data_IF_191634363447
#
_entry.id   IF_191634363447
#
_cell.length_a   1.000
_cell.length_b   1.000
_cell.length_c   1.000
_cell.angle_alpha   90.00
_cell.angle_beta   90.00
_cell.angle_gamma   90.00
#
_symmetry.space_group_name_H-M   'P 1'
#
loop_
_entity.id
_entity.type
_entity.pdbx_description
1 polymer ?
#
# COMPACT_ATOMS: atom_id res chain seq x y z
N UNK A 1 2.88 14.89 29.76
CA UNK A 1 1.62 13.94 29.94
C UNK A 1 0.43 14.68 28.75
N UNK A 2 0.43 16.11 29.18
CA UNK A 2 -0.33 16.96 28.30
C UNK A 2 0.02 17.49 27.38
N UNK A 3 0.43 16.92 26.06
CA UNK A 3 0.75 17.02 24.96
C UNK A 3 -0.84 16.68 23.92
N UNK A 4 -1.23 17.91 23.47
CA UNK A 4 -2.53 17.83 22.54
C UNK A 4 -1.75 16.70 21.66
N UNK A 5 -1.79 15.40 21.75
CA UNK A 5 -2.19 14.73 21.01
C UNK A 5 -3.09 14.31 19.63
N UNK A 6 -2.76 14.17 18.71
CA UNK A 6 -3.95 13.74 17.75
C UNK A 6 -3.93 12.09 17.99
N UNK A 7 -4.94 11.82 18.64
CA UNK A 7 -5.68 10.98 19.07
C UNK A 7 -6.08 9.89 17.52
N UNK A 8 -6.85 10.60 16.80
CA UNK A 8 -6.74 10.04 15.28
C UNK A 8 -5.57 9.44 14.40
N UNK A 9 -4.55 10.73 14.08
CA UNK A 9 -3.35 10.46 13.96
C UNK A 9 -2.54 9.06 14.58
N UNK A 10 -2.36 9.54 15.87
CA UNK A 10 -1.82 8.23 16.46
C UNK A 10 -2.23 6.79 16.45
N UNK A 11 -3.71 6.51 15.77
CA UNK A 11 -4.60 5.41 15.43
C UNK A 11 -3.99 4.39 14.27
N UNK A 12 -3.21 5.32 13.77
CA UNK A 12 -2.20 4.83 12.73
C UNK A 12 -1.41 4.34 12.57
N UNK A 13 -0.69 4.78 13.86
CA UNK A 13 1.25 4.52 14.35
C UNK A 13 1.28 3.06 14.55
N UNK A 14 1.81 2.36 13.97
CA UNK A 14 2.02 0.91 14.23
C UNK A 14 2.45 0.14 15.23
N UNK A 15 3.06 1.46 16.43
CA UNK A 15 3.18 1.37 17.77
C UNK A 15 2.18 1.27 18.92
N UNK A 16 0.94 1.65 18.19
CA UNK A 16 -0.20 1.93 18.94
C UNK A 16 -0.61 0.18 18.85
N UNK A 17 -0.63 0.10 20.69
CA UNK A 17 -0.80 -1.58 20.94
C UNK A 17 -2.20 -1.53 21.86
N UNK A 18 -2.87 -2.32 21.88
CA UNK A 18 -4.01 -2.70 22.49
C UNK A 18 -3.91 -2.34 24.13
N UNK A 19 -3.13 -2.29 25.16
CA UNK A 19 -2.41 -1.69 26.16
C UNK A 19 -2.45 -0.39 26.86
N UNK A 20 -1.97 0.24 25.18
CA UNK A 20 -2.16 1.67 25.20
C UNK A 20 -3.40 2.06 25.20
N UNK A 21 -4.58 1.52 24.04
CA UNK A 21 -5.66 1.85 23.39
C UNK A 21 -6.32 1.45 25.40
N UNK A 22 -6.59 0.35 26.21
CA UNK A 22 -7.51 0.41 27.19
C UNK A 22 -6.87 1.13 28.17
N UNK A 23 -5.64 1.53 28.63
CA UNK A 23 -4.81 2.72 29.67
C UNK A 23 -5.27 4.09 29.22
N UNK A 24 -6.13 4.38 27.87
CA UNK A 24 -6.95 5.33 27.52
C UNK A 24 -7.81 5.61 27.12
N UNK A 25 -8.94 5.03 27.90
CA UNK A 25 -10.09 4.49 26.94
C UNK A 25 -11.19 5.76 26.73
N UNK A 26 -11.29 7.18 27.06
CA UNK A 26 -11.50 7.96 27.11
C UNK A 26 -11.01 9.25 25.76
N UNK A 27 -10.11 8.61 25.08
CA UNK A 27 -9.40 9.34 24.03
C UNK A 27 -10.52 9.14 22.74
N UNK A 28 -9.94 9.98 21.73
CA UNK A 28 -10.85 10.33 20.29
C UNK A 28 -10.12 9.02 19.43
N UNK A 29 -10.30 8.30 19.81
CA UNK A 29 -9.40 7.06 19.05
C UNK A 29 -10.00 7.26 17.45
N UNK A 30 -9.32 6.52 16.45
CA UNK A 30 -10.34 6.30 15.07
C UNK A 30 -9.65 5.00 15.10
N UNK A 31 -10.99 4.19 15.07
CA UNK A 31 -11.75 2.82 15.28
C UNK A 31 -11.06 2.05 13.59
N UNK A 32 -11.64 2.99 12.58
CA UNK A 32 -10.97 2.77 11.21
C UNK A 32 -9.78 2.29 11.11
N UNK A 33 -8.48 3.28 11.72
CA UNK A 33 -7.17 3.04 11.87
C UNK A 33 -6.59 2.22 12.43
N UNK A 34 -7.67 1.96 13.64
CA UNK A 34 -7.29 0.64 14.63
C UNK A 34 -7.57 -0.81 13.94
N UNK A 35 -8.54 -0.49 13.55
CA UNK A 35 -9.43 -2.02 12.63
C UNK A 35 -7.94 -2.29 11.75
N UNK A 36 -7.10 -1.44 11.55
CA UNK A 36 -6.08 -1.73 10.30
C UNK A 36 -5.03 -2.60 10.54
N UNK A 37 -5.03 -1.92 11.98
CA UNK A 37 -3.15 -1.80 13.00
C UNK A 37 -3.31 -3.46 13.26
N UNK A 38 -1.41 -3.44 13.14
CA UNK A 38 -1.72 -4.89 12.94
C UNK A 38 -1.33 -5.67 14.29
N UNK A 39 -1.43 -4.59 15.27
CA UNK A 39 -1.52 -5.49 16.92
C UNK A 39 -2.79 -5.57 17.32
N UNK A 40 -4.18 -4.72 16.33
CA UNK A 40 -5.30 -5.63 16.72
C UNK A 40 -5.66 -6.81 15.90
N UNK A 41 -5.52 -7.94 16.93
CA UNK A 41 -5.39 -9.34 16.91
C UNK A 41 -6.93 -9.32 17.05
N UNK A 42 -7.74 -10.53 16.11
CA UNK A 42 -9.36 -11.24 16.26
C UNK A 42 -9.60 -11.66 17.86
N UNK A 43 -8.66 -11.90 18.43
CA UNK A 43 -9.12 -12.41 19.64
C UNK A 43 -9.26 -10.82 20.69
N UNK A 44 -9.12 -9.76 20.43
CA UNK A 44 -9.21 -8.40 21.03
C UNK A 44 -10.78 -8.51 20.49
N UNK A 45 -10.43 -8.46 18.90
CA UNK A 45 -12.22 -7.92 18.28
C UNK A 45 -13.42 -8.47 18.57
N UNK A 46 -13.06 -10.09 19.30
CA UNK A 46 -14.04 -10.73 19.77
C UNK A 46 -14.42 -10.07 21.09
N UNK A 47 -13.04 -10.04 22.09
CA UNK A 47 -13.67 -9.76 23.59
C UNK A 47 -13.80 -8.38 23.79
N UNK A 48 -14.11 -7.30 22.52
CA UNK A 48 -14.44 -6.13 22.63
C UNK A 48 -15.69 -5.92 21.68
N UNK A 49 -16.45 -6.47 21.42
CA UNK A 49 -17.94 -6.04 20.53
C UNK A 49 -18.48 -5.08 20.67
N UNK A 50 -18.24 -3.90 21.43
CA UNK A 50 -19.55 -2.79 21.66
C UNK A 50 -18.33 -2.05 20.86
N UNK A 51 -16.96 -1.90 20.11
CA UNK A 51 -16.32 -1.03 19.50
C UNK A 51 -16.41 -0.80 18.28
N UNK A 52 -16.44 0.42 17.77
CA UNK A 52 -16.71 0.71 16.61
C UNK A 52 -15.70 -0.11 15.29
N UNK A 53 -16.15 -1.24 15.59
CA UNK A 53 -14.99 -1.79 14.23
C UNK A 53 -15.03 -1.45 12.97
N UNK A 54 -14.58 -1.15 11.92
CA UNK A 54 -14.68 -1.05 10.90
C UNK A 54 -14.49 -2.24 10.08
N UNK A 55 -15.28 -3.02 9.72
CA UNK A 55 -15.58 -4.40 8.63
C UNK A 55 -14.42 -4.48 7.46
N UNK A 56 -14.61 -2.97 7.11
CA UNK A 56 -14.05 -2.84 5.55
C UNK A 56 -12.12 -2.63 6.09
N UNK A 57 -11.78 -2.40 6.93
CA UNK A 57 -10.41 -2.52 7.35
C UNK A 57 -10.33 -3.91 8.28
N UNK A 58 -10.63 -4.45 9.10
CA UNK A 58 -10.48 -5.45 10.01
C UNK A 58 -10.31 -6.39 8.24
N UNK A 59 -11.29 -6.57 7.69
CA UNK A 59 -11.26 -7.70 6.31
C UNK A 59 -9.88 -7.00 5.69
N UNK A 60 -8.77 -6.47 5.84
CA UNK A 60 -7.54 -5.88 5.30
C UNK A 60 -6.73 -6.75 6.20
N UNK A 61 -7.03 -6.51 7.57
CA UNK A 61 -5.55 -6.81 8.48
C UNK A 61 -4.97 -7.90 8.16
N UNK A 62 -4.30 -7.78 8.26
CA UNK A 62 -2.58 -8.83 8.00
C UNK A 62 -3.15 -10.16 9.47
N UNK A 63 -4.23 -9.74 10.54
CA UNK A 63 -4.44 -10.76 11.39
C UNK A 63 -5.66 -11.99 11.04
N UNK A 64 -6.35 -11.50 10.76
CA UNK A 64 -7.47 -11.76 9.65
C UNK A 64 -7.21 -12.74 8.45
N UNK A 65 -7.23 -14.34 9.08
CA UNK A 65 -6.93 -15.10 8.58
C UNK A 65 -8.53 -15.73 7.42
N UNK A 66 -8.27 -16.81 6.39
CA UNK A 66 -9.46 -17.01 5.91
C UNK A 66 -10.19 -17.99 6.61
N UNK A 67 -9.12 -18.77 8.32
CA UNK A 67 -10.13 -19.90 8.82
C UNK A 67 -11.05 -19.02 9.72
N UNK A 68 -10.82 -17.66 10.05
CA UNK A 68 -11.18 -17.30 10.47
C UNK A 68 -12.94 -16.36 9.98
N UNK A 69 -12.67 -15.99 8.45
CA UNK A 69 -13.70 -15.74 8.55
C UNK A 69 -14.75 -16.59 7.67
N UNK A 70 -14.13 -17.96 7.84
CA UNK A 70 -14.96 -19.21 7.48
C UNK A 70 -16.05 -19.45 8.83
N UNK A 71 -15.03 -19.32 9.66
CA UNK A 71 -15.42 -19.73 10.99
C UNK A 71 -17.02 -18.73 11.64
N UNK A 72 -16.90 -17.22 10.82
CA UNK A 72 -17.44 -16.52 11.21
C UNK A 72 -18.30 -15.70 9.93
N UNK A 73 -18.91 -16.62 9.28
CA UNK A 73 -19.36 -16.29 8.04
C UNK A 73 -20.52 -14.93 8.15
N UNK A 74 -21.40 -15.02 9.52
CA UNK A 74 -22.38 -13.76 9.50
C UNK A 74 -21.58 -12.58 9.48
N UNK A 75 -20.97 -12.34 10.10
CA UNK A 75 -20.25 -11.01 10.13
C UNK A 75 -20.04 -10.29 8.31
N UNK A 76 -19.74 -8.97 8.70
CA UNK A 76 -20.31 -8.23 7.64
C UNK A 76 -18.58 -8.18 6.64
N UNK A 77 -18.25 -9.04 6.35
CA UNK A 77 -16.56 -8.88 5.30
C UNK A 77 -17.04 -8.18 4.49
N UNK A 78 -15.65 -7.53 4.00
CA UNK A 78 -15.96 -6.56 3.09
C UNK A 78 -14.85 -7.81 2.01
N UNK A 79 -15.45 -8.51 1.21
CA UNK A 79 -14.65 -9.13 -0.08
C UNK A 79 -13.98 -8.19 -1.05
N UNK A 80 -13.69 -7.10 -1.44
CA UNK A 80 -12.93 -6.07 -1.97
C UNK A 80 -11.45 -5.71 -0.93
N UNK A 81 -11.75 -6.16 0.62
CA UNK A 81 -10.82 -5.79 0.99
C UNK A 81 -9.88 -7.29 1.49
N UNK A 82 -11.00 -8.31 1.85
CA UNK A 82 -10.65 -9.72 1.96
C UNK A 82 -9.57 -9.69 0.65
N UNK A 83 -9.86 -9.73 -0.80
CA UNK A 83 -9.30 -9.85 -1.71
C UNK A 83 -7.87 -9.19 -2.03
N UNK A 84 -7.55 -8.18 -1.26
CA UNK A 84 -6.18 -7.67 -0.99
C UNK A 84 -5.62 -8.10 0.24
N UNK A 85 -6.27 -8.79 1.20
CA UNK A 85 -5.46 -9.41 2.25
C UNK A 85 -4.59 -10.49 1.85
N UNK A 86 -3.16 -10.25 2.40
CA UNK A 86 -2.23 -11.07 2.04
C UNK A 86 -2.17 -12.63 2.84
N UNK A 87 -3.05 -12.84 3.54
CA UNK A 87 -3.58 -14.10 3.95
C UNK A 87 -4.61 -14.57 3.16
N UNK A 88 -4.87 -14.27 1.87
CA UNK A 88 -5.52 -14.60 1.08
C UNK A 88 -4.91 -14.88 -0.29
N UNK A 89 -4.65 -16.60 -0.35
CA UNK A 89 -3.70 -17.33 -1.45
C UNK A 89 -4.67 -17.69 -2.68
N UNK A 90 -3.74 -18.12 -3.78
CA UNK A 90 -4.35 -18.24 -4.95
C UNK A 90 -5.28 -19.53 -4.39
N UNK A 91 -4.81 -20.61 -3.78
CA UNK A 91 -5.11 -22.13 -3.84
C UNK A 91 -6.77 -21.30 -2.61
N UNK A 92 -6.97 -20.90 -1.46
CA UNK A 92 -8.22 -20.10 -1.11
C UNK A 92 -9.18 -19.55 -2.00
N UNK A 93 -8.52 -18.86 -3.26
CA UNK A 93 -9.59 -18.48 -4.11
C UNK A 93 -9.95 -19.53 -5.12
N UNK A 94 -9.33 -20.38 -5.59
CA UNK A 94 -9.67 -21.55 -6.47
C UNK A 94 -10.50 -22.67 -5.74
N UNK A 95 -10.13 -22.77 -4.53
CA UNK A 95 -10.97 -23.31 -3.62
C UNK A 95 -12.49 -23.20 -3.22
N UNK A 96 -12.40 -21.77 -3.59
CA UNK A 96 -13.75 -21.30 -2.77
C UNK A 96 -14.76 -19.76 -4.41
N UNK A 97 -14.61 -21.06 -5.37
CA UNK A 97 -15.23 -20.17 -6.61
C UNK A 97 -16.34 -19.40 -6.77
N UNK A 98 -16.78 -20.09 -5.74
CA UNK A 98 -18.37 -19.25 -5.68
C UNK A 98 -18.36 -17.82 -4.91
N UNK A 99 -17.52 -17.59 -4.13
CA UNK A 99 -17.23 -16.41 -3.20
C UNK A 99 -17.06 -14.74 -3.91
N UNK A 100 -17.87 -13.95 -3.77
CA UNK A 100 -17.54 -12.54 -4.59
C UNK A 100 -16.16 -11.99 -4.35
N UNK A 101 -15.33 -12.15 -4.76
CA UNK A 101 -13.79 -11.94 -5.25
C UNK A 101 -13.86 -10.65 -6.17
N UNK A 102 -13.25 -10.02 -5.38
CA UNK A 102 -12.82 -9.03 -5.82
C UNK A 102 -11.96 -8.59 -7.01
N UNK A 103 -11.89 -8.55 -8.14
CA UNK A 103 -10.69 -8.93 -9.09
C UNK A 103 -9.78 -7.83 -9.12
N UNK A 104 -10.34 -6.23 -8.36
CA UNK A 104 -9.41 -5.10 -8.43
C UNK A 104 -8.37 -5.67 -7.28
N UNK A 105 -9.09 -5.90 -6.12
CA UNK A 105 -8.38 -6.63 -5.33
C UNK A 105 -7.53 -7.34 -5.04
N UNK A 106 -7.58 -8.33 -5.75
CA UNK A 106 -6.57 -9.30 -5.95
C UNK A 106 -5.38 -9.46 -6.84
N UNK A 107 -5.54 -8.15 -8.05
CA UNK A 107 -4.74 -7.96 -8.81
C UNK A 107 -3.87 -6.77 -7.84
N UNK A 108 -4.14 -5.92 -6.91
CA UNK A 108 -3.06 -5.61 -5.48
C UNK A 108 -2.72 -6.66 -4.66
N UNK A 109 -3.27 -7.75 -4.66
CA UNK A 109 -2.89 -9.05 -3.35
C UNK A 109 -1.35 -9.38 -3.61
N UNK A 110 -0.49 -9.35 -2.84
CA UNK A 110 0.58 -10.04 -3.12
C UNK A 110 1.12 -11.35 -3.38
N UNK A 111 -0.06 -12.21 -3.10
CA UNK A 111 0.42 -13.30 -3.04
C UNK A 111 0.05 -13.68 -4.72
N UNK A 112 -0.34 -13.09 -5.67
CA UNK A 112 -0.78 -13.11 -7.16
C UNK A 112 0.52 -12.32 -7.76
N UNK A 113 1.27 -13.76 -8.79
CA UNK A 113 2.33 -13.74 -8.81
C UNK A 113 2.29 -13.65 -10.98
N UNK A 114 3.06 -13.40 -11.38
CA UNK A 114 2.70 -13.31 -12.72
C UNK A 114 2.53 -14.80 -13.21
N UNK A 115 2.68 -15.51 -12.83
CA UNK A 115 2.19 -17.39 -13.28
C UNK A 115 1.18 -17.26 -12.76
N UNK A 116 0.31 -17.12 -12.14
CA UNK A 116 -1.01 -17.17 -11.44
C UNK A 116 -2.11 -16.03 -12.79
N UNK A 117 -1.25 -14.87 -13.46
CA UNK A 117 -1.90 -14.25 -14.21
C UNK A 117 -1.35 -14.90 -15.17
N UNK A 118 -1.00 -15.74 -15.81
CA UNK A 118 -0.37 -15.67 -17.37
C UNK A 118 -1.00 -17.19 -17.76
N UNK A 119 -1.42 -18.20 -16.39
CA UNK A 119 -1.84 -18.98 -17.14
C UNK A 119 -3.51 -19.12 -16.61
N UNK A 120 -4.17 -17.64 -16.12
CA UNK A 120 -5.66 -16.97 -15.99
C UNK A 120 -5.67 -16.15 -16.95
N UNK A 121 -5.65 -16.03 -17.99
CA UNK A 121 -5.70 -14.78 -18.89
C UNK A 121 -7.15 -14.35 -18.98
N UNK A 122 -8.53 -15.05 -18.64
CA UNK A 122 -9.60 -14.71 -18.96
C UNK A 122 -10.06 -13.98 -17.95
N UNK A 123 -9.42 -14.02 -17.04
CA UNK A 123 -9.68 -13.28 -15.56
C UNK A 123 -10.05 -11.95 -15.79
N UNK A 124 -10.84 -11.18 -14.93
CA UNK A 124 -10.57 -9.91 -15.78
C UNK A 124 -9.73 -9.00 -14.51
N UNK A 125 -8.44 -9.19 -14.53
CA UNK A 125 -7.43 -8.54 -13.74
C UNK A 125 -7.27 -7.32 -14.65
N UNK A 126 -6.86 -6.72 -13.42
CA UNK A 126 -6.87 -5.03 -13.02
C UNK A 126 -5.85 -4.78 -13.75
N UNK A 127 -4.96 -4.35 -14.27
CA UNK A 127 -3.93 -4.07 -15.08
C UNK A 127 -3.20 -2.70 -14.60
N UNK A 128 -3.37 -1.89 -14.05
CA UNK A 128 -3.31 -0.86 -13.68
C UNK A 128 -2.32 -0.88 -12.43
N UNK A 129 -3.20 -2.04 -11.43
CA UNK A 129 -3.17 -2.71 -10.00
C UNK A 129 -1.93 -3.45 -10.35
N UNK A 130 -2.30 -4.50 -11.16
CA UNK A 130 -0.89 -5.75 -11.57
C UNK A 130 0.14 -4.95 -11.75
N UNK A 131 0.30 -4.00 -12.65
CA UNK A 131 1.14 -2.45 -12.93
C UNK A 131 3.03 -2.79 -11.29
N UNK A 132 1.46 -2.12 -10.36
CA UNK A 132 2.46 -2.14 -9.26
C UNK A 132 2.55 -3.37 -8.46
N UNK A 133 1.84 -4.36 -8.76
CA UNK A 133 2.38 -5.42 -8.30
C UNK A 133 3.56 -6.13 -7.72
N UNK A 134 3.73 -6.07 -6.33
CA UNK A 134 5.71 -6.30 -6.07
C UNK A 134 5.83 -7.73 -6.89
N UNK A 135 5.39 -8.57 -6.99
CA UNK A 135 5.31 -9.73 -8.00
C UNK A 135 6.22 -9.13 -9.48
N UNK A 136 5.74 -7.83 -9.91
CA UNK A 136 6.02 -8.00 -11.11
C UNK A 136 6.97 -7.31 -11.61
N UNK A 137 7.98 -7.95 -11.93
CA UNK A 137 9.66 -7.44 -12.48
C UNK A 137 9.47 -6.72 -13.69
N UNK A 138 10.52 -6.02 -13.91
CA UNK A 138 11.10 -5.24 -15.32
C UNK A 138 10.90 -6.05 -16.18
N UNK A 139 12.05 -7.39 -16.26
CA UNK A 139 11.98 -8.63 -16.71
C UNK A 139 10.45 -9.68 -17.21
N UNK A 140 9.56 -9.70 -16.47
CA UNK A 140 8.19 -9.98 -16.97
C UNK A 140 7.32 -8.70 -17.90
N UNK A 141 7.60 -7.42 -17.41
CA UNK A 141 7.33 -6.28 -18.22
C UNK A 141 7.86 -6.12 -19.58
N UNK A 142 9.26 -6.58 -19.74
CA UNK A 142 9.90 -6.58 -21.09
C UNK A 142 9.66 -7.82 -21.77
N UNK A 143 9.52 -8.59 -21.46
CA UNK A 143 9.18 -9.81 -21.88
C UNK A 143 7.41 -9.35 -22.38
N UNK A 144 6.70 -8.71 -22.02
CA UNK A 144 5.22 -9.08 -22.35
C UNK A 144 4.86 -7.85 -22.69
N UNK A 145 5.59 -6.58 -23.43
CA UNK A 145 5.15 -5.42 -23.95
C UNK A 145 3.81 -5.54 -24.28
N UNK A 146 3.50 -6.51 -24.59
CA UNK A 146 2.11 -6.56 -25.79
C UNK A 146 0.76 -6.26 -24.78
N UNK A 147 0.98 -6.62 -23.93
CA UNK A 147 -0.05 -6.45 -22.62
C UNK A 147 0.11 -5.34 -22.01
N UNK A 148 -1.24 -4.74 -21.55
CA UNK A 148 -1.68 -3.23 -21.51
C UNK A 148 -1.30 -2.59 -19.85
N UNK A 149 -0.26 -2.81 -19.58
CA UNK A 149 0.39 -2.12 -18.46
C UNK A 149 0.51 -0.51 -18.49
N UNK A 150 0.26 -0.15 -17.55
CA UNK A 150 0.20 1.10 -17.13
C UNK A 150 1.49 1.27 -16.40
N UNK A 151 1.83 2.51 -17.10
CA UNK A 151 3.14 3.04 -17.39
C UNK A 151 3.20 4.16 -16.07
N UNK A 152 1.96 4.72 -15.73
CA UNK A 152 1.90 5.60 -14.56
C UNK A 152 2.14 4.45 -12.84
N UNK A 153 1.72 3.47 -13.35
CA UNK A 153 1.56 2.84 -11.88
C UNK A 153 3.04 1.77 -11.72
N UNK A 154 3.37 1.34 -13.22
CA UNK A 154 5.07 1.03 -13.18
C UNK A 154 5.95 1.81 -12.62
N UNK A 155 5.65 3.02 -12.91
CA UNK A 155 6.66 3.93 -12.63
C UNK A 155 6.80 3.65 -11.20
N UNK A 156 5.68 3.73 -10.22
CA UNK A 156 5.79 3.81 -8.90
C UNK A 156 6.25 2.05 -8.52
N UNK A 157 6.54 1.12 -9.15
CA UNK A 157 6.82 -0.33 -8.92
C UNK A 157 8.03 -0.36 -8.27
N UNK A 158 7.95 -0.67 -7.24
CA UNK A 158 9.09 -1.33 -6.00
C UNK A 158 10.69 -1.93 -7.12
N UNK A 159 9.88 -2.55 -7.72
CA UNK A 159 11.41 -3.50 -9.13
C UNK A 159 11.73 -2.86 -10.07
N UNK A 160 11.13 -1.08 -10.19
CA UNK A 160 11.55 -0.21 -11.03
C UNK A 160 12.74 0.23 -10.67
N UNK A 161 13.64 0.22 -10.90
CA UNK A 161 14.86 1.36 -10.50
C UNK A 161 15.68 2.17 -11.01
N UNK A 162 16.41 3.15 -11.17
CA UNK A 162 17.15 4.38 -11.45
C UNK A 162 17.63 3.78 -13.02
N UNK A 163 18.33 2.79 -12.86
CA UNK A 163 19.43 2.07 -14.25
C UNK A 163 18.36 1.63 -15.14
N UNK A 164 16.83 0.73 -14.90
CA UNK A 164 16.10 0.32 -15.62
C UNK A 164 15.66 1.57 -16.63
N UNK A 165 15.14 2.82 -15.89
CA UNK A 165 14.63 3.82 -16.16
C UNK A 165 15.45 4.50 -17.52
N UNK A 166 17.17 4.61 -16.85
CA UNK A 166 18.02 5.06 -18.02
C UNK A 166 18.35 4.53 -18.73
N UNK A 167 18.21 2.83 -18.66
CA UNK A 167 18.50 1.57 -19.76
C UNK A 167 17.01 2.29 -21.11
N UNK A 168 15.99 2.54 -20.61
CA UNK A 168 14.79 2.51 -20.98
C UNK A 168 14.21 3.79 -21.16
N UNK A 169 15.18 4.61 -22.05
CA UNK A 169 14.66 6.39 -22.04
C UNK A 169 13.01 6.67 -22.52
N UNK A 170 13.27 5.83 -23.88
CA UNK A 170 12.01 5.77 -24.70
C UNK A 170 10.87 5.37 -24.18
N UNK A 171 10.75 4.69 -23.11
CA UNK A 171 9.00 4.09 -22.58
C UNK A 171 8.71 5.26 -21.84
N UNK A 172 7.49 5.15 -21.45
CA UNK A 172 6.55 6.09 -21.31
C UNK A 172 6.51 6.45 -19.84
N UNK A 173 7.44 6.31 -19.05
CA UNK A 173 7.77 6.58 -17.61
C UNK A 173 6.91 8.28 -17.31
N UNK A 174 6.62 7.71 -16.04
CA UNK A 174 5.70 8.82 -15.21
C UNK A 174 6.35 9.23 -14.35
N UNK A 175 6.73 10.55 -14.27
CA UNK A 175 7.83 11.65 -13.87
C UNK A 175 6.79 11.98 -12.07
N UNK A 176 5.97 11.99 -12.40
CA UNK A 176 5.12 11.69 -10.82
C UNK A 176 5.40 10.76 -10.05
N UNK A 177 4.69 9.14 -10.77
CA UNK A 177 5.34 7.95 -10.29
C UNK A 177 6.62 7.80 -10.12
N UNK A 178 7.40 8.46 -10.69
CA UNK A 178 9.21 8.02 -10.42
C UNK A 178 9.51 8.25 -8.93
N UNK A 179 8.82 10.00 -8.98
CA UNK A 179 9.17 10.81 -7.24
C UNK A 179 8.52 10.25 -6.45
N UNK A 180 7.67 9.44 -6.45
CA UNK A 180 6.75 8.51 -5.57
C UNK A 180 7.96 7.14 -5.33
N UNK A 181 8.77 7.12 -6.23
CA UNK A 181 9.03 5.36 -6.12
C UNK A 181 10.16 5.22 -5.25
N UNK A 182 10.45 4.27 -4.54
CA UNK A 182 11.06 3.82 -3.31
C UNK A 182 12.79 3.93 -3.65
N UNK A 183 12.99 3.27 -4.77
CA UNK A 183 14.49 3.64 -5.53
C UNK A 183 14.47 4.75 -5.78
N UNK A 184 14.19 5.94 -5.53
CA UNK A 184 14.54 7.23 -6.00
C UNK A 184 14.92 8.28 -4.70
N UNK A 185 15.98 8.40 -5.09
CA UNK A 185 16.89 9.06 -3.92
C UNK A 185 17.37 10.42 -4.28
N UNK A 186 17.73 11.46 -3.42
CA UNK A 186 18.09 12.32 -3.44
C UNK A 186 19.17 12.57 -4.48
N UNK A 187 20.20 11.70 -4.53
CA UNK A 187 21.27 11.65 -5.46
C UNK A 187 21.08 11.51 -6.80
N UNK A 188 19.97 10.47 -6.77
CA UNK A 188 19.57 10.06 -8.57
C UNK A 188 19.03 11.78 -8.96
N UNK A 189 17.78 12.25 -7.95
CA UNK A 189 17.22 13.56 -8.21
C UNK A 189 18.29 15.08 -8.31
N UNK A 190 19.44 15.06 -7.14
CA UNK A 190 19.95 16.27 -7.47
C UNK A 190 21.10 16.12 -8.88
N UNK A 191 21.45 14.73 -9.28
CA UNK A 191 21.92 14.61 -10.80
C UNK A 191 21.58 14.56 -12.16
N UNK A 192 20.28 14.63 -11.71
CA UNK A 192 19.39 14.77 -12.45
C UNK A 192 18.05 16.11 -12.51
N UNK A 193 18.45 17.12 -12.41
CA UNK A 193 17.83 18.27 -12.16
C UNK A 193 17.04 18.30 -13.47
N UNK A 194 17.32 18.12 -14.73
CA UNK A 194 16.96 18.63 -16.01
C UNK A 194 15.55 17.87 -16.10
N UNK A 195 15.46 16.47 -15.32
CA UNK A 195 14.41 15.76 -15.22
C UNK A 195 12.61 16.71 -14.92
N UNK A 196 11.94 15.79 -15.36
CA UNK A 196 10.80 16.28 -15.18
C UNK A 196 9.81 16.02 -13.62
N UNK A 197 10.92 16.03 -12.86
CA UNK A 197 10.56 15.70 -11.14
C UNK A 197 9.07 16.32 -10.97
N UNK A 198 8.10 15.60 -10.33
CA UNK A 198 7.10 16.30 -9.85
C UNK A 198 7.32 16.12 -8.30
N UNK A 199 7.67 17.70 -7.64
CA UNK A 199 8.23 18.26 -6.18
C UNK A 199 7.05 17.65 -4.98
N UNK A 200 5.63 17.79 -5.86
CA UNK A 200 4.81 17.60 -4.49
C UNK A 200 4.84 15.79 -4.38
N UNK A 201 5.18 14.99 -5.14
CA UNK A 201 5.57 13.61 -4.99
C UNK A 201 6.78 13.39 -4.62
N UNK A 202 8.18 14.03 -4.64
CA UNK A 202 9.25 14.01 -4.02
C UNK A 202 9.64 14.32 -2.69
N UNK A 203 8.24 15.56 -2.13
CA UNK A 203 8.47 15.75 -0.47
C UNK A 203 7.46 15.24 0.09
N UNK A 204 6.77 13.90 -0.78
CA UNK A 204 6.52 12.92 0.08
C UNK A 204 7.27 11.26 -0.08
N UNK A 205 8.32 11.44 -0.77
CA UNK A 205 9.01 10.15 -0.82
C UNK A 205 9.79 10.04 -0.09
N UNK A 206 9.96 8.49 0.99
CA UNK A 206 10.67 8.00 2.11
C UNK A 206 12.07 8.10 2.37
N UNK A 207 12.66 8.69 0.95
CA UNK A 207 13.99 8.62 0.97
C UNK A 207 14.34 10.20 0.83
N UNK A 208 13.45 11.34 0.79
CA UNK A 208 13.71 12.96 1.35
C UNK A 208 13.39 12.89 2.92
N UNK A 209 14.70 13.39 3.29
CA UNK A 209 14.80 13.06 4.91
C UNK A 209 14.22 15.08 5.41
N UNK A 210 14.14 15.46 6.01
CA UNK A 210 14.08 16.81 6.96
C UNK A 210 15.55 17.66 6.45
N UNK A 211 16.73 16.59 6.81
CA UNK A 211 18.19 17.52 6.23
C UNK A 211 18.41 17.88 4.92
N UNK A 212 17.87 17.15 4.19
CA UNK A 212 17.75 16.79 2.61
C UNK A 212 16.87 18.62 2.04
N UNK A 213 16.02 18.23 2.72
CA UNK A 213 15.28 19.76 2.62
C UNK A 213 15.84 20.91 3.22
N UNK A 214 16.13 20.62 4.42
CA UNK A 214 16.71 22.07 4.95
C UNK A 214 18.19 22.35 3.98
N UNK A 215 18.71 21.95 4.00
CA UNK A 215 20.14 21.63 2.75
C UNK A 215 19.63 22.26 1.42
N UNK A 216 18.76 22.20 0.82
CA UNK A 216 17.92 22.36 -0.55
C UNK A 216 16.87 23.47 -0.44
N UNK A 217 17.15 24.46 0.51
CA UNK A 217 15.72 25.18 1.06
C UNK A 217 15.67 26.32 -0.32
N UNK A 218 16.28 26.09 -2.21
CA UNK A 218 16.02 26.58 -3.06
C UNK A 218 14.76 25.90 -3.92
N UNK A 219 14.88 24.56 -3.62
CA UNK A 219 13.94 23.78 -3.97
C UNK A 219 12.73 23.53 -4.18
N UNK A 220 11.75 23.48 -4.80
CA UNK A 220 10.32 24.02 -5.07
C UNK A 220 9.25 22.98 -4.17
N UNK A 221 9.97 22.59 -2.58
CA UNK A 221 9.05 21.54 -1.59
C UNK A 221 8.29 21.64 -1.39
N UNK A 222 6.90 20.63 -1.21
CA UNK A 222 5.55 20.98 -0.95
C UNK A 222 5.68 21.00 0.40
N UNK A 223 5.23 22.11 0.96
CA UNK A 223 4.99 21.77 2.77
C UNK A 223 4.02 20.84 3.08
N UNK A 224 2.71 21.29 2.64
CA UNK A 224 1.73 19.99 2.95
C UNK A 224 2.25 18.60 2.87
N UNK A 225 2.99 18.30 1.90
CA UNK A 225 3.60 16.76 1.35
C UNK A 225 4.33 16.25 2.41
N UNK A 226 5.20 17.29 3.10
CA UNK A 226 6.46 17.13 4.42
C UNK A 226 5.51 16.55 5.35
N UNK A 227 4.18 16.95 5.41
CA UNK A 227 3.47 16.40 6.74
C UNK A 227 3.22 15.05 6.60
N UNK A 228 3.02 14.45 5.59
CA UNK A 228 2.53 12.99 5.37
C UNK A 228 3.99 12.24 4.65
N UNK A 229 5.12 12.91 4.52
CA UNK A 229 6.31 12.34 4.73
C UNK A 229 6.66 11.07 5.92
N UNK A 230 6.83 10.43 5.69
CA UNK A 230 7.08 9.10 6.91
C UNK A 230 8.53 9.54 7.90
N UNK A 231 9.19 10.07 7.35
CA UNK A 231 10.56 10.48 7.47
C UNK A 231 11.59 11.75 8.02
N UNK A 232 9.93 12.44 8.22
CA UNK A 232 9.78 14.14 8.45
C UNK A 232 9.11 14.73 9.80
#
# INVERSE_FOLDING_TARGET
PDKPWDWGGLSCNRNITWEIIESNPDRDWNWSYLSYNPNITWEIVQANPDRDWSWHCLSRNPNITWEIVQANPDRNWYWSSLSQNPNITWEIIQANPDKPWDWTGLSRNPNITWDIVKVNPDKPWYWSYLSRNPNITWEIVEANLNKPWDWGYLSKNPNITWEIVQANPNKKWNWAGLSENPNIDWEIVQANLDKNWNWFCLSQNPNITYEIIQNNPDKPWNRFSFSQNPNI
#
